data_IF_705960948969
#
_entry.id   IF_705960948969
#
_cell.length_a   1.000
_cell.length_b   1.000
_cell.length_c   1.000
_cell.angle_alpha   90.00
_cell.angle_beta   90.00
_cell.angle_gamma   90.00
#
_symmetry.space_group_name_H-M   'P 1'
#
loop_
_entity.id
_entity.type
_entity.pdbx_description
1 polymer ?
#
# COMPACT_ATOMS: atom_id res chain seq x y z
N UNK A 1 -20.88 -0.59 3.26
CA UNK A 1 -19.62 -1.23 3.83
C UNK A 1 -19.98 -2.63 3.37
N UNK A 2 -20.90 -2.97 3.17
CA UNK A 2 -20.49 -4.85 2.30
C UNK A 2 -19.73 -4.74 1.09
N UNK A 3 -19.58 -4.08 0.22
CA UNK A 3 -18.81 -4.04 -0.78
C UNK A 3 -17.60 -3.71 -0.55
N UNK A 4 -17.20 -3.14 0.01
CA UNK A 4 -15.59 -2.71 0.41
C UNK A 4 -14.74 -4.17 1.29
N UNK A 5 -15.82 -4.82 2.11
CA UNK A 5 -15.04 -6.13 3.00
C UNK A 5 -15.14 -7.27 1.76
N UNK A 6 -16.01 -7.08 0.88
CA UNK A 6 -16.08 -8.11 -0.25
C UNK A 6 -14.86 -8.18 -0.64
N UNK A 7 -14.24 -7.13 -0.85
CA UNK A 7 -13.20 -6.85 -2.00
C UNK A 7 -11.82 -7.51 -1.23
N UNK A 8 -12.08 -7.34 0.27
CA UNK A 8 -10.76 -7.95 1.13
C UNK A 8 -10.70 -9.48 0.82
N UNK A 9 -11.95 -9.94 0.94
CA UNK A 9 -11.82 -11.21 1.12
C UNK A 9 -11.72 -11.86 -0.30
N UNK A 10 -12.47 -11.28 -1.36
CA UNK A 10 -12.05 -11.99 -2.69
C UNK A 10 -10.14 -11.50 -2.83
N UNK A 11 -9.70 -10.74 -2.14
CA UNK A 11 -8.35 -10.68 -2.43
C UNK A 11 -7.48 -10.97 -1.81
N UNK A 12 -8.07 -11.41 -0.54
CA UNK A 12 -6.98 -12.40 0.84
C UNK A 12 -7.69 -13.79 0.06
N UNK A 13 -8.04 -14.65 -0.83
CA UNK A 13 -9.24 -15.94 -0.90
C UNK A 13 -7.76 -16.80 -1.46
N UNK A 14 -7.02 -16.67 -2.00
CA UNK A 14 -6.03 -17.13 -2.44
C UNK A 14 -5.41 -18.01 -1.04
N UNK A 15 -4.66 -16.41 0.05
CA UNK A 15 -3.87 -17.11 1.44
C UNK A 15 -4.97 -17.90 2.05
N UNK A 16 -6.72 -17.26 2.10
CA UNK A 16 -7.72 -18.18 2.83
C UNK A 16 -6.90 -19.70 2.61
N UNK A 17 -7.74 -19.92 1.55
CA UNK A 17 -7.94 -21.16 0.67
C UNK A 17 -6.34 -22.02 0.89
N UNK A 18 -5.49 -21.23 0.82
CA UNK A 18 -4.44 -22.09 1.62
C UNK A 18 -3.91 -22.61 2.78
N UNK A 19 -4.33 -21.72 3.99
CA UNK A 19 -4.44 -22.20 4.92
C UNK A 19 -5.39 -22.95 5.44
N UNK A 20 -6.55 -22.58 4.64
CA UNK A 20 -7.82 -23.98 4.71
C UNK A 20 -7.26 -25.28 4.28
N UNK A 21 -6.59 -24.95 2.94
CA UNK A 21 -6.04 -26.34 2.91
C UNK A 21 -5.15 -27.22 3.84
N UNK A 22 -4.00 -26.90 3.88
CA UNK A 22 -3.14 -27.00 5.35
C UNK A 22 -3.68 -27.38 6.21
N UNK A 23 -4.65 -26.95 7.20
CA UNK A 23 -5.43 -27.08 8.48
C UNK A 23 -6.76 -28.21 8.35
N UNK A 24 -6.85 -28.90 7.04
CA UNK A 24 -8.13 -29.15 6.48
C UNK A 24 -9.48 -28.74 6.97
N UNK A 25 -9.15 -27.54 6.81
CA UNK A 25 -10.28 -26.49 7.32
C UNK A 25 -11.11 -26.31 8.74
N UNK A 26 -9.66 -26.73 9.43
CA UNK A 26 -10.03 -25.91 10.63
C UNK A 26 -10.97 -24.96 11.40
N UNK A 27 -10.82 -23.53 10.24
CA UNK A 27 -11.92 -22.77 10.60
C UNK A 27 -13.26 -22.79 10.20
N UNK A 28 -13.62 -24.05 9.78
CA UNK A 28 -14.97 -24.67 9.36
C UNK A 28 -15.92 -25.04 10.46
N UNK A 29 -15.21 -25.06 11.61
CA UNK A 29 -15.66 -25.46 13.27
C UNK A 29 -15.27 -27.00 13.68
N UNK A 30 -14.14 -27.52 13.03
CA UNK A 30 -13.31 -28.70 13.75
C UNK A 30 -12.99 -28.61 14.63
N UNK A 31 -13.00 -29.55 16.11
CA UNK A 31 -12.14 -29.19 17.46
C UNK A 31 -10.79 -28.91 17.01
N UNK A 32 -10.23 -28.12 17.98
CA UNK A 32 -8.72 -27.91 18.22
C UNK A 32 -8.42 -29.48 18.69
N UNK A 33 -7.20 -30.03 18.12
CA UNK A 33 -6.35 -31.23 18.61
C UNK A 33 -4.42 -30.50 18.25
N UNK A 34 -4.00 -31.10 18.83
CA UNK A 34 -2.35 -30.97 18.81
C UNK A 34 -1.93 -31.21 17.15
N UNK A 35 -2.55 -31.68 16.88
CA UNK A 35 -2.33 -32.10 15.45
C UNK A 35 -2.92 -31.22 14.53
N UNK A 36 -3.85 -30.23 14.73
CA UNK A 36 -4.59 -29.08 14.16
C UNK A 36 -3.72 -27.67 14.38
N UNK A 37 -2.86 -27.86 15.57
CA UNK A 37 -2.29 -26.67 16.07
C UNK A 37 -0.64 -26.87 15.21
N UNK A 38 -0.47 -28.06 14.64
CA UNK A 38 0.67 -27.92 14.02
C UNK A 38 0.92 -27.75 12.64
N UNK A 39 -0.33 -28.26 11.82
CA UNK A 39 -0.69 -28.04 10.75
C UNK A 39 -0.85 -26.35 10.57
N UNK A 40 -1.49 -25.72 11.65
CA UNK A 40 -1.79 -24.04 11.75
C UNK A 40 -0.54 -23.62 11.83
N UNK A 41 0.38 -23.91 12.52
CA UNK A 41 2.05 -23.77 12.06
C UNK A 41 2.46 -23.19 11.16
N UNK A 42 2.57 -24.64 10.24
CA UNK A 42 2.79 -25.09 9.24
C UNK A 42 2.49 -24.29 8.05
N UNK A 43 0.81 -24.17 8.24
CA UNK A 43 0.00 -23.09 7.16
C UNK A 43 0.39 -21.35 7.23
N UNK A 44 0.45 -20.91 8.83
CA UNK A 44 0.81 -19.53 8.64
C UNK A 44 2.35 -18.99 8.45
N UNK A 45 3.38 -20.15 8.93
CA UNK A 45 4.89 -19.92 8.11
C UNK A 45 4.41 -19.67 5.98
N UNK A 46 3.76 -20.63 5.55
CA UNK A 46 3.71 -21.07 4.35
C UNK A 46 3.36 -20.04 3.76
N UNK A 47 2.32 -19.13 4.57
CA UNK A 47 1.56 -17.92 4.47
C UNK A 47 2.38 -16.45 4.58
N UNK A 48 3.36 -16.89 5.03
CA UNK A 48 4.89 -15.85 5.24
C UNK A 48 4.42 -15.31 6.40
N UNK A 49 3.61 -15.63 7.11
CA UNK A 49 3.34 -14.28 8.72
C UNK A 49 4.75 -14.09 9.36
N UNK A 50 6.10 -14.75 9.38
CA UNK A 50 7.03 -15.42 10.08
C UNK A 50 6.88 -15.76 11.04
N UNK A 51 8.25 -15.99 12.34
CA UNK A 51 8.13 -16.64 13.38
C UNK A 51 7.75 -16.38 14.53
N UNK A 52 8.02 -14.57 14.48
CA UNK A 52 7.11 -14.07 15.21
C UNK A 52 5.49 -13.87 15.61
N UNK A 53 5.18 -13.84 14.67
CA UNK A 53 3.69 -13.58 14.37
C UNK A 53 2.83 -14.74 14.57
N UNK A 54 3.28 -16.01 13.94
CA UNK A 54 3.12 -17.12 13.93
C UNK A 54 3.03 -17.92 15.37
N UNK A 55 4.19 -17.73 16.49
CA UNK A 55 4.37 -17.76 17.46
C UNK A 55 3.36 -17.51 18.58
N UNK A 56 3.33 -16.24 18.35
CA UNK A 56 2.04 -15.11 19.22
C UNK A 56 0.99 -15.84 19.09
N UNK A 57 0.19 -16.19 17.83
CA UNK A 57 -0.70 -16.65 17.62
C UNK A 57 -1.14 -17.79 18.03
N UNK A 58 -0.62 -18.98 17.91
CA UNK A 58 -0.32 -20.15 18.24
C UNK A 58 -0.01 -20.43 19.64
N UNK A 59 0.31 -19.29 20.68
CA UNK A 59 0.34 -18.92 21.91
C UNK A 59 -0.44 -18.74 22.27
N UNK A 60 -1.65 -17.74 21.55
CA UNK A 60 -2.61 -17.49 22.16
C UNK A 60 -4.07 -18.69 22.00
N UNK A 61 -3.85 -19.30 21.09
CA UNK A 61 -4.31 -20.32 20.59
C UNK A 61 -4.50 -21.34 22.09
N UNK A 62 -3.18 -21.85 21.72
CA UNK A 62 -2.85 -22.75 22.76
C UNK A 62 -3.23 -22.51 24.63
N UNK A 63 -2.95 -21.16 24.68
CA UNK A 63 -3.63 -20.54 25.71
C UNK A 63 -5.20 -20.84 26.53
N UNK A 64 -6.00 -20.28 25.18
CA UNK A 64 -7.38 -20.47 24.77
C UNK A 64 -7.78 -22.33 24.93
N UNK A 65 -6.98 -22.89 24.50
CA UNK A 65 -7.63 -24.67 24.52
C UNK A 65 -7.18 -25.18 25.64
N UNK A 66 -6.24 -25.03 26.26
CA UNK A 66 -6.23 -24.82 27.90
C UNK A 66 -7.03 -24.94 28.77
N UNK A 67 -7.83 -23.88 28.49
CA UNK A 67 -9.03 -23.00 29.14
C UNK A 67 -10.19 -24.11 28.71
N UNK A 68 -10.28 -24.13 27.55
CA UNK A 68 -11.62 -24.62 27.25
C UNK A 68 -11.19 -25.86 25.70
N UNK A 69 -10.70 -27.22 26.40
CA UNK A 69 -10.78 -28.12 25.57
C UNK A 69 -11.64 -28.59 24.13
N UNK A 70 -12.99 -27.69 24.37
CA UNK A 70 -13.95 -27.88 23.14
C UNK A 70 -13.67 -26.69 22.28
N UNK A 71 -12.51 -25.86 22.59
CA UNK A 71 -12.30 -24.74 21.79
C UNK A 71 -12.95 -25.19 20.08
N UNK A 72 -13.39 -24.66 19.37
CA UNK A 72 -13.85 -24.77 17.87
C UNK A 72 -12.47 -23.63 17.30
N UNK A 73 -12.09 -24.24 15.84
CA UNK A 73 -11.72 -23.65 14.81
C UNK A 73 -12.25 -21.85 14.12
N UNK A 74 -13.44 -21.80 14.88
CA UNK A 74 -13.76 -20.63 14.15
C UNK A 74 -13.40 -19.52 15.62
N UNK A 75 -13.69 -20.22 16.75
CA UNK A 75 -12.95 -19.49 17.90
C UNK A 75 -11.69 -19.29 17.84
N UNK A 76 -10.74 -20.02 17.59
CA UNK A 76 -9.00 -20.10 17.11
C UNK A 76 -8.73 -18.88 15.92
N UNK A 77 -10.05 -18.50 14.94
CA UNK A 77 -9.89 -17.95 14.14
C UNK A 77 -10.04 -15.91 14.65
N UNK A 78 -11.05 -15.72 15.39
CA UNK A 78 -10.93 -15.15 16.02
C UNK A 78 -9.84 -14.67 17.25
N UNK A 79 -8.96 -15.75 17.65
CA UNK A 79 -8.10 -15.23 18.72
C UNK A 79 -7.11 -14.92 17.62
N UNK A 80 -6.56 -15.68 16.37
CA UNK A 80 -5.63 -15.57 15.39
C UNK A 80 -6.06 -14.12 15.12
N UNK A 81 -7.47 -13.86 14.28
CA UNK A 81 -7.53 -12.27 14.19
C UNK A 81 -7.16 -10.97 14.82
N UNK A 82 -7.28 -11.46 16.37
CA UNK A 82 -7.46 -10.40 17.21
C UNK A 82 -5.71 -10.24 17.97
N UNK A 83 -4.79 -10.82 17.68
CA UNK A 83 -3.49 -10.71 17.48
C UNK A 83 -3.22 -10.27 16.74
N UNK A 84 -3.55 -10.56 15.15
CA UNK A 84 -3.20 -9.68 13.92
C UNK A 84 -2.91 -7.97 14.16
N UNK A 85 -4.84 -7.46 15.03
CA UNK A 85 -5.18 -6.34 15.37
C UNK A 85 -4.23 -5.89 16.03
N UNK A 86 -3.76 -6.76 17.28
CA UNK A 86 -2.54 -5.94 18.20
C UNK A 86 -1.29 -5.88 17.95
N UNK A 87 -1.09 -6.44 16.47
CA UNK A 87 0.14 -6.74 15.85
C UNK A 87 0.56 -5.16 15.14
N UNK A 88 -0.67 -5.11 14.81
CA UNK A 88 -0.76 -4.19 13.23
C UNK A 88 -1.40 -3.09 13.58
N UNK A 89 -1.56 -2.63 15.34
CA UNK A 89 -2.36 -1.37 15.76
C UNK A 89 -1.04 -0.33 15.32
N UNK A 90 -2.05 0.67 14.89
CA UNK A 90 -1.05 1.59 14.01
C UNK A 90 -0.58 1.81 12.75
N UNK A 91 -0.88 0.68 12.29
CA UNK A 91 -0.12 0.36 10.76
C UNK A 91 -1.25 1.00 9.82
N UNK A 92 -2.21 1.64 9.87
CA UNK A 92 -2.98 2.11 8.64
C UNK A 92 -3.11 3.49 8.80
N UNK A 93 -2.49 3.91 7.31
CA UNK A 93 -2.26 5.35 6.95
C UNK A 93 -3.29 5.98 6.44
N UNK A 94 -3.34 7.09 7.41
CA UNK A 94 -4.44 8.18 6.46
C UNK A 94 -3.72 9.12 5.80
N UNK A 95 -4.53 9.41 4.14
CA UNK A 95 -4.28 10.09 3.52
C UNK A 95 -5.25 11.65 3.71
N UNK A 96 -4.31 12.45 4.25
CA UNK A 96 -5.01 13.90 4.92
C UNK A 96 -4.28 14.59 3.53
N UNK A 97 -4.72 15.73 3.01
CA UNK A 97 -4.51 16.78 2.10
C UNK A 97 -3.94 17.44 3.14
N UNK A 98 -3.28 18.66 2.55
CA UNK A 98 -2.25 20.10 3.57
C UNK A 98 -3.10 20.51 4.15
N UNK A 99 -4.31 20.85 3.70
CA UNK A 99 -5.49 21.79 4.21
C UNK A 99 -7.31 21.07 4.49
N UNK A 100 -6.91 19.10 4.79
CA UNK A 100 -8.63 18.61 5.30
C UNK A 100 -9.53 18.57 4.22
N UNK A 101 -10.52 17.86 4.07
CA UNK A 101 -11.36 17.63 2.96
C UNK A 101 -11.73 19.19 2.45
N UNK A 102 -11.80 19.40 0.91
CA UNK A 102 -12.27 20.48 -0.09
C UNK A 102 -13.74 20.35 0.51
N UNK A 103 -14.10 21.56 0.85
CA UNK A 103 -15.66 22.35 1.13
C UNK A 103 -16.54 22.48 2.65
N UNK A 104 -15.69 22.80 3.51
CA UNK A 104 -15.74 23.69 4.35
C UNK A 104 -15.61 25.28 3.62
N UNK A 105 -16.69 26.20 3.74
CA UNK A 105 -15.91 27.51 3.82
C UNK A 105 -15.56 27.75 5.01
N UNK A 106 -14.60 28.68 4.64
CA UNK A 106 -13.68 29.47 6.07
C UNK A 106 -15.25 30.15 6.48
N UNK A 107 -14.53 29.90 7.62
CA UNK A 107 -16.17 31.06 8.52
C UNK A 107 -15.80 32.20 9.17
N UNK A 108 -15.06 32.95 7.84
CA UNK A 108 -14.40 34.23 7.88
C UNK A 108 -15.11 34.82 6.59
N UNK A 109 -16.22 35.76 6.53
CA UNK A 109 -16.85 35.98 5.48
C UNK A 109 -15.99 37.46 5.08
N UNK A 110 -14.59 36.71 4.41
CA UNK A 110 -14.18 37.78 3.82
C UNK A 110 -14.16 37.56 1.96
N UNK A 111 -14.18 38.74 1.15
CA UNK A 111 -14.62 38.59 0.37
C UNK A 111 -13.52 37.99 -1.06
N UNK A 112 -13.89 37.32 -2.01
CA UNK A 112 -13.15 36.79 -2.74
C UNK A 112 -11.80 37.27 -3.31
N UNK A 113 -10.79 37.68 -2.76
CA UNK A 113 -9.80 37.98 -2.90
C UNK A 113 -9.05 36.97 -4.02
N UNK A 114 -8.42 36.98 -4.51
CA UNK A 114 -7.56 35.82 -5.66
C UNK A 114 -6.92 34.63 -4.38
N UNK A 115 -7.25 33.62 -4.08
CA UNK A 115 -6.52 33.06 -2.87
C UNK A 115 -5.16 32.32 -3.73
N UNK A 116 -3.59 33.08 -3.17
CA UNK A 116 -2.59 32.42 -3.42
C UNK A 116 -2.74 31.09 -4.07
N UNK A 117 -2.29 30.63 -5.11
CA UNK A 117 -1.96 29.55 -5.91
C UNK A 117 -1.26 28.22 -4.63
N UNK A 118 -2.51 27.55 -3.90
CA UNK A 118 -1.38 26.62 -2.76
C UNK A 118 -0.97 25.69 -3.78
N UNK A 119 0.15 25.30 -2.85
CA UNK A 119 1.65 24.16 -3.03
C UNK A 119 0.76 22.64 -3.55
N UNK A 120 1.05 22.15 -4.31
CA UNK A 120 0.39 20.57 -4.15
C UNK A 120 0.99 19.90 -3.15
N UNK A 121 0.08 19.02 -2.17
CA UNK A 121 0.37 18.06 -2.40
C UNK A 121 1.23 16.70 -2.91
N UNK A 122 2.86 16.02 -2.81
CA UNK A 122 3.45 15.73 -3.61
C UNK A 122 3.57 14.17 -3.23
N UNK A 123 3.14 13.07 -3.78
CA UNK A 123 3.35 11.71 -3.79
C UNK A 123 4.53 11.49 -4.60
N UNK A 124 5.90 10.55 -3.65
CA UNK A 124 6.74 10.10 -4.77
C UNK A 124 6.34 8.15 -4.53
N UNK A 125 5.94 7.68 -5.77
CA UNK A 125 6.05 6.58 -6.09
C UNK A 125 6.84 5.58 -6.40
N UNK A 126 7.53 5.16 -5.16
CA UNK A 126 8.84 4.29 -5.12
C UNK A 126 8.83 2.91 -4.79
N UNK A 127 10.02 2.13 -5.84
CA UNK A 127 10.12 0.80 -5.80
C UNK A 127 11.03 0.04 -6.63
N UNK A 128 10.76 -1.30 -7.10
CA UNK A 128 11.53 -2.32 -8.01
C UNK A 128 10.50 -2.25 -9.22
N UNK A 129 11.22 -2.57 -10.16
CA UNK A 129 10.89 -2.73 -11.47
C UNK A 129 9.75 -4.07 -10.98
N UNK A 130 8.21 -3.96 -11.78
CA UNK A 130 7.48 -4.84 -11.39
C UNK A 130 6.69 -4.62 -10.18
N UNK A 131 6.94 -3.90 -8.74
CA UNK A 131 6.12 -3.55 -7.93
C UNK A 131 4.83 -3.23 -8.27
N UNK A 132 4.47 -2.71 -9.45
CA UNK A 132 3.29 -2.26 -9.66
C UNK A 132 3.09 -0.34 -9.33
N UNK A 133 4.29 0.26 -9.24
CA UNK A 133 4.49 1.39 -9.67
C UNK A 133 3.47 2.52 -10.09
N UNK A 134 3.28 1.85 -11.37
CA UNK A 134 2.67 2.67 -12.71
C UNK A 134 1.47 2.82 -12.85
N UNK A 135 0.96 1.56 -12.19
CA UNK A 135 -0.64 0.88 -12.24
C UNK A 135 -1.11 2.05 -10.86
N UNK A 136 -0.40 1.70 -9.48
CA UNK A 136 -0.31 1.99 -8.60
C UNK A 136 -1.02 3.63 -8.48
N UNK A 137 0.07 4.09 -9.65
CA UNK A 137 0.11 5.72 -9.55
C UNK A 137 -1.30 6.01 -10.01
N UNK A 138 -1.50 4.92 -11.38
CA UNK A 138 -2.70 5.61 -12.36
C UNK A 138 -4.12 5.58 -11.34
N UNK A 139 -4.13 4.33 -10.51
CA UNK A 139 -5.14 3.97 -9.67
C UNK A 139 -5.36 4.93 -8.23
N UNK A 140 -3.97 5.27 -7.72
CA UNK A 140 -4.42 6.20 -6.83
C UNK A 140 -4.90 7.61 -7.27
N UNK A 141 -4.57 8.29 -8.57
CA UNK A 141 -4.83 9.64 -8.56
C UNK A 141 -6.34 9.19 -9.18
N UNK A 142 -6.52 8.23 -9.69
CA UNK A 142 -8.31 7.59 -10.27
C UNK A 142 -9.13 8.35 -9.26
N UNK A 143 -8.72 7.48 -7.68
CA UNK A 143 -9.46 6.96 -6.19
C UNK A 143 -9.65 9.05 -6.16
N UNK A 144 -8.22 9.81 -5.92
CA UNK A 144 -8.32 10.72 -5.32
C UNK A 144 -9.07 11.74 -6.66
N UNK A 145 -9.30 11.38 -7.22
CA UNK A 145 -10.19 12.15 -8.54
C UNK A 145 -11.72 11.95 -8.19
N UNK A 146 -12.15 10.64 -8.03
CA UNK A 146 -13.65 10.63 -7.41
C UNK A 146 -13.70 10.89 -6.25
N UNK A 147 -12.70 10.88 -5.00
CA UNK A 147 -12.58 11.97 -3.97
C UNK A 147 -12.79 13.47 -4.40
N UNK A 148 -12.91 13.92 -5.60
CA UNK A 148 -13.17 15.35 -5.85
C UNK A 148 -11.76 16.06 -5.40
N UNK A 149 -10.89 15.22 -5.64
CA UNK A 149 -9.19 16.06 -5.65
C UNK A 149 -9.21 16.29 -6.92
N UNK A 150 -8.25 17.32 -7.07
CA UNK A 150 -7.72 17.73 -8.58
C UNK A 150 -6.24 16.95 -8.13
N UNK A 151 -5.59 16.35 -9.59
CA UNK A 151 -4.47 15.26 -9.65
C UNK A 151 -4.15 15.68 -10.60
N UNK A 152 -2.54 15.76 -10.56
CA UNK A 152 -1.80 15.87 -11.68
C UNK A 152 -0.75 14.55 -11.52
N UNK A 153 -0.34 13.85 -12.73
CA UNK A 153 0.96 12.83 -12.62
C UNK A 153 2.23 13.20 -13.34
N UNK A 154 3.22 12.78 -12.88
CA UNK A 154 4.33 12.99 -13.24
C UNK A 154 4.95 11.51 -13.74
N UNK A 155 5.28 11.51 -15.39
CA UNK A 155 5.97 10.14 -15.68
C UNK A 155 7.45 10.11 -15.45
N UNK A 156 8.12 10.00 -14.25
CA UNK A 156 9.60 9.99 -14.18
C UNK A 156 10.20 8.86 -14.38
N UNK A 157 10.12 7.78 -14.94
CA UNK A 157 10.44 6.44 -15.31
C UNK A 157 11.14 6.86 -16.52
N UNK A 158 11.48 7.86 -17.19
CA UNK A 158 11.65 8.52 -18.26
C UNK A 158 12.92 7.08 -19.15
N UNK A 159 13.12 6.46 -18.31
CA UNK A 159 14.50 5.45 -19.52
C UNK A 159 13.53 4.24 -19.80
N UNK A 160 12.54 4.16 -19.27
CA UNK A 160 11.66 3.36 -20.12
C UNK A 160 10.13 3.59 -20.77
N UNK A 161 10.13 3.47 -22.43
CA UNK A 161 9.56 3.98 -22.74
C UNK A 161 7.87 3.32 -22.81
N UNK A 162 8.04 1.70 -22.73
CA UNK A 162 6.75 1.25 -22.35
C UNK A 162 5.88 1.95 -21.53
N UNK A 163 6.89 2.23 -19.95
CA UNK A 163 6.19 2.54 -18.43
C UNK A 163 5.50 3.76 -18.93
N UNK A 164 5.92 5.18 -19.58
CA UNK A 164 5.41 6.05 -19.81
C UNK A 164 4.73 5.97 -20.87
N UNK A 165 4.64 4.86 -21.42
CA UNK A 165 3.28 4.57 -22.50
C UNK A 165 2.04 4.32 -21.99
N UNK A 166 2.24 3.04 -21.19
CA UNK A 166 1.67 2.50 -19.84
C UNK A 166 0.65 3.59 -19.16
N UNK A 167 1.74 4.58 -18.32
CA UNK A 167 0.77 5.71 -17.83
C UNK A 167 0.03 6.42 -18.42
N UNK A 168 0.56 6.87 -19.66
CA UNK A 168 0.05 7.85 -20.31
C UNK A 168 -1.65 7.27 -21.10
N UNK A 169 -1.34 5.50 -21.38
CA UNK A 169 -2.58 4.80 -21.57
C UNK A 169 -4.11 4.82 -20.06
N UNK A 170 -3.19 4.78 -19.41
CA UNK A 170 -4.14 5.00 -18.13
C UNK A 170 -4.76 6.48 -17.78
N UNK A 171 -3.72 7.59 -17.97
CA UNK A 171 -4.38 8.51 -17.09
C UNK A 171 -5.20 9.13 -18.66
N UNK A 172 -4.92 8.67 -19.94
CA UNK A 172 -5.79 9.04 -20.97
C UNK A 172 -7.30 8.53 -20.59
N UNK A 173 -7.42 6.88 -20.32
CA UNK A 173 -8.82 6.67 -19.64
C UNK A 173 -9.19 7.15 -19.10
N UNK A 174 -8.40 7.58 -18.09
CA UNK A 174 -9.23 8.19 -16.62
C UNK A 174 -9.64 9.60 -16.53
N UNK A 175 -8.95 9.99 -17.84
CA UNK A 175 -9.21 11.67 -17.94
C UNK A 175 -7.92 12.53 -16.82
N UNK A 176 -7.25 11.92 -16.69
CA UNK A 176 -5.97 12.53 -15.53
C UNK A 176 -4.81 13.51 -16.29
N UNK A 177 -4.79 14.51 -15.94
CA UNK A 177 -3.45 15.06 -16.40
C UNK A 177 -1.86 14.88 -16.25
N UNK A 178 -1.51 14.43 -17.52
CA UNK A 178 0.20 13.67 -17.05
C UNK A 178 1.26 14.52 -17.72
N UNK A 179 2.32 14.65 -17.25
CA UNK A 179 3.30 15.22 -17.45
C UNK A 179 4.30 14.37 -17.62
N UNK A 180 4.58 14.87 -18.78
CA UNK A 180 5.90 13.66 -19.36
C UNK A 180 7.05 14.44 -20.36
N UNK A 181 7.93 13.36 -20.40
CA UNK A 181 8.97 13.99 -22.00
C UNK A 181 9.54 12.98 -22.42
N UNK A 182 10.67 13.46 -23.42
CA UNK A 182 11.04 12.45 -24.33
C UNK A 182 11.81 10.97 -23.68
N UNK A 183 11.73 9.70 -24.24
CA UNK A 183 12.75 8.71 -23.67
C UNK A 183 14.38 9.37 -23.35
N UNK A 184 15.11 8.82 -22.03
CA UNK A 184 15.95 9.46 -21.67
C UNK A 184 15.84 10.61 -21.06
N UNK A 185 15.07 11.48 -21.09
CA UNK A 185 15.09 12.89 -20.02
C UNK A 185 15.23 12.84 -19.24
N UNK A 186 15.57 13.90 -18.38
CA UNK A 186 16.10 13.89 -16.83
C UNK A 186 14.62 13.71 -15.95
N UNK A 187 14.61 12.49 -14.82
CA UNK A 187 13.80 12.47 -14.33
C UNK A 187 13.23 13.59 -13.30
N UNK A 188 14.26 14.09 -12.75
CA UNK A 188 14.08 15.13 -11.87
C UNK A 188 13.61 16.79 -13.10
N UNK A 189 13.84 17.09 -14.20
CA UNK A 189 13.46 18.04 -14.50
C UNK A 189 12.10 17.69 -15.01
N UNK A 190 11.67 16.61 -15.16
CA UNK A 190 9.94 16.19 -15.48
C UNK A 190 9.30 16.61 -13.83
N UNK A 191 10.05 16.14 -13.02
CA UNK A 191 9.40 16.40 -11.60
C UNK A 191 9.38 17.76 -11.42
N UNK A 192 10.42 18.35 -11.83
CA UNK A 192 10.09 20.40 -11.76
C UNK A 192 8.99 20.80 -12.70
N UNK A 193 9.19 20.30 -13.39
CA UNK A 193 7.71 20.69 -14.57
C UNK A 193 6.19 20.20 -14.29
N UNK A 194 6.35 19.35 -13.65
CA UNK A 194 4.92 18.81 -13.02
C UNK A 194 4.88 19.51 -11.77
N UNK A 195 5.83 20.14 -10.93
CA UNK A 195 5.42 20.55 -9.92
C UNK A 195 5.06 22.02 -10.23
N UNK A 196 5.39 22.36 -11.03
CA UNK A 196 5.08 24.18 -11.43
C UNK A 196 3.69 24.03 -12.18
N UNK A 197 3.54 22.82 -13.07
CA UNK A 197 2.70 22.37 -14.06
C UNK A 197 0.96 22.61 -12.56
N UNK A 198 1.75 22.08 -11.69
CA UNK A 198 0.20 21.35 -10.50
C UNK A 198 0.29 23.01 -9.70
N UNK A 199 1.44 23.54 -9.22
CA UNK A 199 1.16 24.69 -8.44
C UNK A 199 0.09 25.90 -9.72
N UNK A 200 0.75 25.69 -11.09
CA UNK A 200 0.00 27.16 -11.74
C UNK A 200 -1.52 26.79 -12.37
N UNK A 201 -1.77 25.22 -12.21
CA UNK A 201 -3.09 25.04 -12.29
C UNK A 201 -4.22 24.60 -11.54
N UNK A 202 -3.54 25.07 -9.95
CA UNK A 202 -4.03 24.67 -8.82
C UNK A 202 -4.10 23.52 -8.22
N UNK A 203 -3.68 22.55 -8.83
CA UNK A 203 -3.99 20.92 -8.56
C UNK A 203 -3.92 20.70 -7.34
N UNK A 204 -4.47 19.99 -6.17
CA UNK A 204 -4.49 19.36 -4.94
C UNK A 204 -3.33 18.71 -4.84
N UNK A 205 -2.97 17.96 -5.92
CA UNK A 205 -1.95 16.49 -5.49
C UNK A 205 -1.13 16.66 -6.85
N UNK A 206 0.19 16.27 -6.76
CA UNK A 206 1.05 15.74 -7.53
C UNK A 206 1.58 14.36 -7.23
N UNK A 207 1.73 13.15 -8.41
CA UNK A 207 1.85 11.82 -7.82
C UNK A 207 2.77 11.69 -9.23
N UNK A 208 4.15 11.65 -8.37
CA UNK A 208 5.44 11.05 -9.29
C UNK A 208 5.55 9.68 -9.30
N UNK A 209 5.42 9.17 -10.43
CA UNK A 209 5.72 7.83 -10.82
C UNK A 209 7.31 8.04 -11.60
N UNK A 210 8.29 7.01 -10.48
CA UNK A 210 9.47 7.11 -10.03
C UNK A 210 10.14 5.85 -11.04
N UNK A 211 11.52 6.15 -11.55
CA UNK A 211 12.35 4.75 -11.85
C UNK A 211 12.20 3.27 -10.49
N UNK A 212 12.46 2.04 -10.98
CA UNK A 212 12.80 0.84 -10.18
C UNK A 212 13.72 -0.05 -10.11
N UNK A 213 14.80 0.61 -11.20
CA UNK A 213 16.02 -0.27 -11.47
C UNK A 213 16.97 -0.40 -10.24
N UNK A 214 16.50 -1.73 -9.35
CA UNK A 214 17.54 -1.70 -8.35
C UNK A 214 18.73 -2.93 -9.12
N UNK A 215 18.88 -2.90 -9.64
CA UNK A 215 20.28 -3.78 -10.49
C UNK A 215 21.79 -2.56 -10.24
N UNK A 216 20.88 -1.31 -10.57
CA UNK A 216 21.82 -0.15 -10.46
C UNK A 216 21.41 0.55 -9.42
N UNK A 217 21.53 0.02 -8.23
CA UNK A 217 21.24 0.32 -7.16
C UNK A 217 21.38 1.87 -6.88
N UNK A 218 22.63 2.38 -6.99
CA UNK A 218 23.78 3.37 -6.79
C UNK A 218 23.04 4.69 -7.27
N UNK A 219 22.48 4.41 -9.10
CA UNK A 219 22.12 5.48 -9.56
C UNK A 219 20.98 5.24 -9.31
N UNK A 220 19.91 4.42 -8.80
CA UNK A 220 18.22 4.77 -8.61
C UNK A 220 18.12 5.85 -7.52
N UNK A 221 18.59 5.19 -6.25
CA UNK A 221 19.17 6.12 -5.36
C UNK A 221 19.47 7.63 -5.30
N UNK A 222 20.85 7.98 -6.08
CA UNK A 222 20.99 9.12 -7.17
C UNK A 222 19.77 10.18 -7.49
N UNK A 223 19.44 9.05 -8.60
CA UNK A 223 18.08 9.88 -9.29
C UNK A 223 16.93 10.43 -8.09
N UNK A 224 16.26 9.34 -7.55
CA UNK A 224 15.53 9.28 -6.50
C UNK A 224 15.49 11.05 -5.36
N UNK A 225 16.84 11.08 -5.09
CA UNK A 225 17.87 11.78 -4.35
C UNK A 225 17.50 13.17 -4.96
N UNK A 226 17.95 13.36 -6.52
CA UNK A 226 17.44 14.46 -7.42
C UNK A 226 16.35 14.50 -7.44
N UNK A 227 15.38 13.92 -7.69
CA UNK A 227 13.95 14.29 -7.24
C UNK A 227 13.93 15.09 -6.38
N UNK A 228 13.88 14.33 -5.14
CA UNK A 228 13.67 15.07 -4.22
C UNK A 228 14.09 16.41 -4.11
N UNK A 229 15.50 16.45 -4.20
CA UNK A 229 16.18 18.11 -4.16
C UNK A 229 15.62 19.06 -4.84
N UNK A 230 15.15 18.43 -6.12
CA UNK A 230 14.28 19.72 -6.85
C UNK A 230 13.14 19.98 -6.67
N UNK A 231 12.20 19.19 -5.91
CA UNK A 231 11.37 19.38 -5.54
C UNK A 231 11.30 19.85 -4.15
N UNK A 232 12.49 20.41 -3.21
CA UNK A 232 12.65 20.68 -2.17
C UNK A 232 12.92 21.96 -2.40
N UNK A 233 13.33 22.35 -3.45
CA UNK A 233 13.95 23.65 -3.72
C UNK A 233 12.66 24.72 -4.32
N UNK A 234 11.27 24.11 -4.55
CA UNK A 234 9.87 24.78 -4.80
C UNK A 234 8.96 24.68 -3.25
N UNK A 235 9.18 23.61 -2.58
CA UNK A 235 8.60 23.62 -1.10
C UNK A 235 9.04 22.78 -0.27
N UNK A 236 9.89 22.89 0.74
CA UNK A 236 11.15 22.21 1.39
C UNK A 236 10.66 21.31 1.98
N UNK A 237 8.63 20.67 2.43
CA UNK A 237 8.36 19.71 2.81
C UNK A 237 7.96 19.00 1.71
N UNK A 238 8.54 19.40 0.20
CA UNK A 238 7.98 18.11 -0.63
C UNK A 238 9.14 17.20 -0.72
N UNK A 239 9.02 16.12 -1.13
CA UNK A 239 7.21 15.16 -1.22
C UNK A 239 7.49 14.92 0.25
N UNK A 240 6.04 15.12 0.66
CA UNK A 240 5.40 14.75 1.81
C UNK A 240 5.55 13.52 1.88
N UNK A 241 4.80 12.46 1.00
CA UNK A 241 5.15 11.57 1.01
C UNK A 241 5.80 10.40 -0.15
N UNK A 242 6.10 9.49 0.28
CA UNK A 242 7.56 8.82 0.14
C UNK A 242 7.02 7.52 0.44
N UNK A 243 5.94 6.89 -0.89
CA UNK A 243 5.57 5.30 -0.53
C UNK A 243 6.34 4.49 -1.34
N UNK A 244 6.62 3.48 -0.86
CA UNK A 244 7.34 2.41 -1.11
C UNK A 244 6.11 1.39 -1.67
N UNK A 245 5.80 1.23 -3.16
CA UNK A 245 5.07 0.48 -3.63
C UNK A 245 5.91 -0.84 -3.35
N UNK A 246 5.26 -2.51 -2.87
CA UNK A 246 5.86 -3.51 -2.82
C UNK A 246 4.89 -4.20 -3.22
N UNK A 247 5.67 -5.39 -3.99
CA UNK A 247 4.91 -6.51 -4.11
C UNK A 247 4.43 -7.60 -3.13
N UNK A 248 3.34 -7.68 -2.56
CA UNK A 248 2.79 -8.84 -1.78
C UNK A 248 3.27 -10.33 -2.29
N UNK A 249 3.63 -10.77 -3.38
CA UNK A 249 3.61 -12.03 -3.28
C UNK A 249 5.31 -12.27 -3.42
N UNK A 250 6.25 -11.38 -3.26
CA UNK A 250 7.11 -11.75 -3.14
C UNK A 250 7.79 -12.18 -1.72
N UNK A 251 6.91 -12.03 -0.63
CA UNK A 251 6.74 -12.24 0.66
C UNK A 251 7.87 -12.07 1.66
N UNK A 252 8.75 -12.71 2.33
CA UNK A 252 9.86 -12.21 3.12
C UNK A 252 10.70 -10.71 2.39
N UNK A 253 10.91 -11.18 0.96
CA UNK A 253 12.04 -11.12 0.21
C UNK A 253 11.50 -9.44 -0.11
N UNK A 254 10.25 -9.36 0.37
CA UNK A 254 9.76 -7.89 0.12
C UNK A 254 10.44 -7.09 1.56
N UNK A 255 10.40 -7.73 2.49
CA UNK A 255 10.81 -7.22 4.08
C UNK A 255 12.55 -6.34 3.71
N UNK A 256 13.03 -6.83 3.00
CA UNK A 256 14.59 -6.75 2.69
C UNK A 256 14.60 -5.28 1.52
N UNK A 257 13.74 -5.45 0.91
CA UNK A 257 13.90 -4.24 -0.13
C UNK A 257 13.38 -3.52 0.39
N UNK A 258 12.65 -3.31 0.95
CA UNK A 258 11.75 -2.05 1.87
C UNK A 258 12.68 -1.56 3.12
N UNK A 259 13.57 -2.34 3.69
CA UNK A 259 14.89 -1.63 4.78
C UNK A 259 15.48 -1.29 3.79
N UNK A 260 16.22 -1.26 2.56
CA UNK A 260 17.29 -0.79 1.91
C UNK A 260 16.23 0.67 1.23
N UNK A 261 15.00 0.66 0.93
CA UNK A 261 14.26 1.98 0.39
C UNK A 261 14.61 3.02 1.46
N UNK A 262 13.98 2.12 2.64
CA UNK A 262 13.95 2.92 4.22
C UNK A 262 14.81 3.74 4.44
N UNK A 263 16.03 2.96 4.49
CA UNK A 263 17.23 3.55 4.86
C UNK A 263 18.22 4.24 3.90
N UNK A 264 17.78 4.45 2.98
CA UNK A 264 18.25 5.37 1.45
C UNK A 264 17.42 6.72 1.51
N UNK A 265 15.75 6.37 1.21
CA UNK A 265 14.82 7.43 0.77
C UNK A 265 14.27 8.20 2.19
N UNK A 266 14.05 7.70 3.10
CA UNK A 266 13.13 8.48 4.60
C UNK A 266 11.55 7.72 4.09
N UNK A 267 11.18 6.52 3.84
CA UNK A 267 10.00 5.85 3.70
C UNK A 267 8.86 6.92 4.41
N UNK A 268 7.80 7.13 4.53
CA UNK A 268 6.94 7.83 5.26
C UNK A 268 5.31 7.29 4.85
N UNK A 269 5.35 5.90 3.70
CA UNK A 269 4.16 4.85 3.80
C UNK A 269 4.39 4.15 2.49
N UNK A 270 3.72 3.01 2.64
CA UNK A 270 3.61 1.81 1.79
C UNK A 270 2.34 1.16 1.48
N UNK A 271 2.17 0.47 -0.01
CA UNK A 271 1.07 0.51 -0.60
C UNK A 271 1.65 -1.29 -0.78
N UNK A 272 0.93 -2.00 -0.72
CA UNK A 272 1.31 -3.51 -0.62
C UNK A 272 0.18 -3.38 -1.98
N UNK A 273 1.01 -4.44 -3.26
CA UNK A 273 -0.24 -4.88 -4.55
C UNK A 273 0.13 -6.26 -4.60
N UNK A 274 -0.73 -6.85 -6.01
CA UNK A 274 -0.86 -8.38 -6.10
C UNK A 274 -1.22 -9.13 -4.83
N UNK A 275 -2.00 -9.17 -4.06
CA UNK A 275 -2.10 -9.75 -2.55
C UNK A 275 -2.98 -10.64 -3.55
N UNK A 276 -4.03 -10.48 -4.36
CA UNK A 276 -5.09 -11.38 -5.31
C UNK A 276 -4.49 -12.39 -5.46
N UNK A 277 -3.75 -12.31 -6.21
CA UNK A 277 -2.23 -13.73 -6.67
C UNK A 277 -1.69 -14.30 -5.91
N UNK A 278 -1.45 -13.99 -4.28
CA UNK A 278 -0.46 -14.83 -3.83
C UNK A 278 -1.42 -15.59 -2.21
N UNK A 279 -1.03 -16.51 -2.30
CA UNK A 279 -1.37 -17.25 -0.60
C UNK A 279 -0.20 -16.62 0.59
N UNK A 280 0.76 -15.63 0.16
CA UNK A 280 1.51 -15.48 1.14
C UNK A 280 0.97 -13.91 1.45
N UNK A 281 -0.48 -13.70 2.02
CA UNK A 281 -0.69 -12.44 2.65
C UNK A 281 -0.23 -11.99 4.01
N UNK A 282 0.39 -12.84 4.70
CA UNK A 282 0.85 -12.94 6.16
C UNK A 282 2.64 -11.79 5.90
N UNK A 283 2.77 -11.40 4.95
CA UNK A 283 4.44 -11.22 4.29
C UNK A 283 4.02 -9.41 4.91
N UNK A 284 2.79 -9.00 4.93
CA UNK A 284 2.06 -7.34 5.31
C UNK A 284 2.95 -7.56 6.74
N UNK A 285 1.90 -8.47 7.56
CA UNK A 285 2.34 -8.27 8.80
C UNK A 285 4.04 -8.04 9.44
N UNK A 286 4.88 -8.81 8.43
CA UNK A 286 6.35 -9.17 8.48
C UNK A 286 6.65 -7.39 8.20
N UNK A 287 6.66 -7.17 7.24
CA UNK A 287 6.85 -5.72 6.31
C UNK A 287 6.84 -4.66 7.67
N UNK A 288 5.18 -4.49 8.27
CA UNK A 288 5.24 -3.50 9.11
C UNK A 288 5.85 -3.69 10.73
N UNK A 289 5.95 -5.24 11.03
CA UNK A 289 6.79 -5.75 12.28
C UNK A 289 8.73 -4.72 12.46
N UNK A 290 8.79 -5.23 10.86
CA UNK A 290 10.28 -4.52 10.73
C UNK A 290 10.72 -3.25 10.77
N UNK A 291 9.22 -2.47 10.04
CA UNK A 291 9.52 -0.94 9.45
C UNK A 291 8.78 0.25 10.47
N UNK A 292 7.70 -0.64 11.01
CA UNK A 292 7.24 0.35 11.98
C UNK A 292 6.80 1.47 11.20
N UNK A 293 6.54 1.22 9.22
CA UNK A 293 6.18 2.66 8.24
C UNK A 293 4.35 2.21 7.98
N UNK A 294 3.72 3.25 8.10
CA UNK A 294 2.01 2.84 7.82
C UNK A 294 1.41 2.42 6.60
N UNK A 295 0.88 1.69 6.13
CA UNK A 295 0.07 1.07 5.26
C UNK A 295 -1.10 1.40 4.59
N UNK A 296 -0.69 2.58 3.95
CA UNK A 296 -1.67 3.47 3.00
C UNK A 296 -2.43 3.02 1.81
N UNK A 297 -2.28 1.80 1.04
CA UNK A 297 -3.39 1.00 0.12
C UNK A 297 -2.88 -0.42 0.37
N UNK A 298 -3.71 -1.31 -0.24
CA UNK A 298 -3.35 -2.20 -0.63
C UNK A 298 -3.78 -2.69 -2.12
N UNK A 299 -3.38 -3.29 -2.87
CA UNK A 299 -3.47 -3.60 -4.40
C UNK A 299 -4.39 -4.94 -4.39
N UNK A 300 -5.84 -5.18 -4.84
CA UNK A 300 -6.54 -6.75 -4.40
C UNK A 300 -6.96 -6.98 -5.93
N UNK A 301 -6.58 -6.38 -7.04
CA UNK A 301 -6.77 -6.96 -8.49
C UNK A 301 -6.51 -5.93 -9.49
N UNK A 302 -6.21 -5.88 -10.59
CA UNK A 302 -6.45 -5.22 -11.73
C UNK A 302 -7.06 -3.66 -12.00
N UNK A 303 -8.53 -3.74 -11.69
CA UNK A 303 -9.29 -2.79 -11.64
C UNK A 303 -8.79 -1.39 -11.19
N UNK A 304 -9.30 -0.27 -11.75
CA UNK A 304 -8.83 1.33 -10.66
C UNK A 304 -9.35 0.97 -9.71
N UNK A 305 -10.29 0.50 -9.23
CA UNK A 305 -11.00 -0.01 -7.78
C UNK A 305 -10.59 -0.62 -6.75
N UNK A 306 -9.78 -1.34 -7.49
CA UNK A 306 -9.01 -2.67 -6.46
C UNK A 306 -7.52 -1.86 -6.00
N UNK A 307 -7.73 -0.47 -5.93
CA UNK A 307 -6.30 -0.14 -4.74
C UNK A 307 -7.51 0.32 -3.64
N UNK A 308 -7.41 -0.43 -2.76
CA UNK A 308 -8.37 -0.17 -1.36
C UNK A 308 -7.69 0.15 -0.19
N UNK A 309 -7.99 1.22 0.58
CA UNK A 309 -7.04 1.48 1.73
C UNK A 309 -7.20 0.52 3.05
N UNK A 310 -5.71 0.71 3.34
CA UNK A 310 -5.79 -0.68 4.25
C UNK A 310 -6.41 -0.69 5.66
N UNK A 311 -7.00 -0.98 5.92
CA UNK A 311 -7.89 -1.95 6.62
C UNK A 311 -7.41 -3.10 7.81
N UNK A 312 -7.01 -2.55 9.32
CA UNK A 312 -5.99 -3.55 10.01
C UNK A 312 -7.57 -4.60 10.23
N UNK A 313 -8.57 -4.02 10.38
CA UNK A 313 -9.73 -5.08 10.90
C UNK A 313 -10.24 -5.74 9.94
N UNK A 314 -10.17 -5.49 8.21
CA UNK A 314 -10.74 -5.87 7.46
C UNK A 314 -9.57 -7.16 7.27
N UNK A 315 -8.66 -6.65 6.96
CA UNK A 315 -7.28 -7.41 6.96
C UNK A 315 -7.31 -8.70 7.78
N UNK A 316 -7.27 -8.74 9.02
CA UNK A 316 -7.52 -9.43 9.70
C UNK A 316 -8.43 -10.51 9.80
N UNK A 317 -9.74 -10.03 9.70
CA UNK A 317 -10.70 -11.02 9.44
C UNK A 317 -10.56 -11.49 8.37
N UNK A 318 -10.58 -10.96 7.24
CA UNK A 318 -10.01 -11.79 6.01
C UNK A 318 -9.23 -13.33 5.43
N UNK A 319 -8.03 -13.08 6.48
CA UNK A 319 -6.94 -13.95 6.66
C UNK A 319 -7.27 -14.94 7.20
N UNK A 320 -8.43 -14.70 8.25
CA UNK A 320 -8.64 -15.92 8.88
C UNK A 320 -9.87 -16.69 8.46
N UNK A 321 -10.37 -16.15 7.24
CA UNK A 321 -11.83 -16.69 6.74
C UNK A 321 -13.32 -16.24 7.45
N UNK A 322 -12.93 -15.02 8.68
CA UNK A 322 -13.94 -14.88 9.24
C UNK A 322 -14.84 -13.74 8.31
N UNK A 323 -16.19 -14.15 8.58
CA UNK A 323 -17.36 -13.21 7.85
C UNK A 323 -17.55 -11.95 8.86
N UNK A 324 -18.21 -11.15 8.49
CA UNK A 324 -18.25 -9.31 8.90
C UNK A 324 -19.36 -9.92 9.96
#
# INVERSE_FOLDING_TARGET
MFSFFKKFKDGFAKTVSAIAAKTHGLFGGRKIDAASLEELEEALYTADFGVETTTEVLEEIKTAYRKDPELKGQQAATIGAAVLRRVLAGAEGKLEGRDGPPGRPSESGAPSGHALPRNPTVICMIGVNGSGKTTTTAKLAYKLKNDGQSVIVAACDTFRAAAVEQLKSWTDRLKIELVSSHTGADSAAVAFDAWQAAKARGHDWLIVDTAGRLHTKSNLMEELAKIRRVLQKNDPTAPQHRWLVVDGSLGSNSIEQAKVFHQSFGLTGLVVTKLDGTSRGGAIVGIYRQLKIPIYFIGLGEQPDDLQPFSVENYSRAVFGLDT
#
